data_IF_013582583530
#
_entry.id   IF_013582583530
#
_cell.length_a   1.000
_cell.length_b   1.000
_cell.length_c   1.000
_cell.angle_alpha   90.00
_cell.angle_beta   90.00
_cell.angle_gamma   90.00
#
_symmetry.space_group_name_H-M   'P 1'
#
loop_
_entity.id
_entity.type
_entity.pdbx_description
1 polymer ?
#
# COMPACT_ATOMS: atom_id res chain seq x y z
N UNK A 1 71.73 -51.19 -7.89
CA UNK A 1 72.77 -49.97 -10.07
C UNK A 1 72.58 -50.94 -11.10
N UNK A 2 71.40 -50.53 -12.09
CA UNK A 2 71.25 -51.16 -12.84
C UNK A 2 70.00 -49.91 -13.52
N UNK A 3 70.40 -49.07 -14.54
CA UNK A 3 69.52 -48.03 -15.54
C UNK A 3 69.41 -49.24 -16.53
N UNK A 4 68.58 -48.99 -17.01
CA UNK A 4 68.49 -49.51 -18.61
C UNK A 4 66.78 -48.64 -19.67
N UNK A 5 68.01 -47.71 -20.20
CA UNK A 5 66.46 -47.14 -20.89
C UNK A 5 66.25 -47.23 -22.20
N UNK A 6 64.37 -47.56 -22.55
CA UNK A 6 64.19 -47.22 -23.94
C UNK A 6 64.41 -47.87 -25.05
N UNK A 7 63.59 -48.32 -25.67
CA UNK A 7 63.10 -48.22 -27.82
C UNK A 7 62.13 -49.43 -27.72
N UNK A 8 60.78 -48.86 -28.18
CA UNK A 8 61.03 -48.04 -29.40
C UNK A 8 59.87 -48.36 -29.85
N UNK A 9 59.13 -47.49 -31.35
CA UNK A 9 58.42 -48.27 -32.69
C UNK A 9 57.30 -47.81 -32.29
N UNK A 10 56.76 -46.26 -32.91
CA UNK A 10 55.67 -45.85 -33.58
C UNK A 10 54.07 -46.98 -34.51
N UNK A 11 53.42 -46.00 -34.52
CA UNK A 11 52.47 -46.29 -35.03
C UNK A 11 51.05 -44.80 -35.56
N UNK A 12 51.27 -44.21 -36.78
CA UNK A 12 49.91 -43.22 -37.05
C UNK A 12 48.81 -42.77 -36.75
N UNK A 13 48.48 -41.86 -37.24
CA UNK A 13 47.06 -41.11 -36.54
C UNK A 13 45.81 -41.36 -36.77
N UNK A 14 44.63 -41.46 -35.87
CA UNK A 14 43.39 -41.47 -35.49
C UNK A 14 42.87 -40.68 -35.31
N UNK A 15 42.38 -39.76 -36.33
CA UNK A 15 41.39 -38.79 -36.05
C UNK A 15 40.42 -38.55 -35.28
N UNK A 16 39.67 -38.51 -34.08
CA UNK A 16 38.59 -38.51 -33.23
C UNK A 16 38.17 -36.71 -32.97
N UNK A 17 37.86 -36.16 -33.64
CA UNK A 17 36.34 -34.89 -33.42
C UNK A 17 35.74 -35.45 -32.23
N UNK A 18 35.22 -35.09 -30.85
CA UNK A 18 34.32 -35.26 -30.07
C UNK A 18 34.20 -34.05 -28.93
N UNK A 19 33.08 -33.39 -29.84
CA UNK A 19 32.14 -33.25 -28.67
C UNK A 19 32.02 -31.77 -27.84
N UNK A 20 32.22 -30.24 -28.75
CA UNK A 20 32.02 -29.72 -28.18
C UNK A 20 30.42 -29.31 -27.19
N UNK A 21 29.87 -29.86 -26.54
CA UNK A 21 28.75 -29.83 -25.89
C UNK A 21 28.17 -28.40 -25.85
N UNK A 22 27.09 -27.73 -27.03
CA UNK A 22 26.83 -26.53 -26.84
C UNK A 22 26.26 -27.02 -25.23
N UNK A 23 25.83 -26.21 -24.32
CA UNK A 23 24.86 -26.03 -23.02
C UNK A 23 23.78 -25.40 -23.71
N UNK A 24 22.32 -25.67 -24.22
CA UNK A 24 20.87 -25.16 -24.17
C UNK A 24 20.88 -24.96 -23.13
N UNK A 25 20.68 -22.90 -23.17
CA UNK A 25 19.98 -22.68 -22.25
C UNK A 25 19.13 -22.56 -22.00
N UNK A 26 18.14 -23.41 -21.18
CA UNK A 26 16.90 -23.16 -21.30
C UNK A 26 16.48 -22.17 -20.85
N UNK A 27 15.53 -21.50 -21.87
CA UNK A 27 14.57 -20.25 -21.53
C UNK A 27 14.12 -20.59 -20.47
N UNK A 28 14.15 -20.05 -19.80
CA UNK A 28 12.56 -19.55 -18.34
C UNK A 28 11.68 -18.99 -19.04
N UNK A 29 10.59 -19.82 -18.73
CA UNK A 29 9.35 -18.99 -19.60
C UNK A 29 9.29 -17.76 -18.84
N UNK A 30 9.22 -16.74 -19.75
CA UNK A 30 8.84 -15.23 -18.74
C UNK A 30 7.45 -15.46 -18.01
N UNK A 31 7.68 -14.96 -16.80
CA UNK A 31 6.41 -15.22 -16.10
C UNK A 31 5.51 -14.43 -17.06
N UNK A 32 4.30 -15.17 -16.39
CA UNK A 32 3.13 -15.00 -16.97
C UNK A 32 2.47 -13.65 -15.90
N UNK A 33 3.26 -12.20 -16.36
CA UNK A 33 2.88 -11.72 -15.45
C UNK A 33 0.70 -11.53 -14.89
N UNK A 34 0.75 -11.86 -14.36
CA UNK A 34 -0.73 -12.29 -13.21
C UNK A 34 -1.77 -11.31 -14.05
N UNK A 35 -2.62 -11.75 -14.80
CA UNK A 35 -3.30 -10.72 -15.31
C UNK A 35 -4.37 -10.13 -14.39
N UNK A 36 -4.43 -10.65 -12.84
CA UNK A 36 -5.00 -10.22 -11.65
C UNK A 36 -3.83 -8.60 -11.31
N UNK A 37 -3.10 -8.44 -12.16
CA UNK A 37 -1.72 -7.33 -12.25
C UNK A 37 -2.63 -5.87 -12.78
N UNK A 38 -3.56 -6.51 -13.67
CA UNK A 38 -3.38 -5.23 -15.03
C UNK A 38 -5.21 -4.23 -14.54
N UNK A 39 -5.77 -4.73 -13.64
CA UNK A 39 -7.54 -4.14 -13.02
C UNK A 39 -6.99 -4.23 -11.89
N UNK A 40 -6.30 -3.37 -10.99
CA UNK A 40 -6.45 -2.87 -9.76
C UNK A 40 -6.35 -1.24 -9.60
N UNK A 41 -7.35 -0.73 -8.62
CA UNK A 41 -7.32 0.75 -8.36
C UNK A 41 -6.43 0.56 -7.07
N UNK A 42 -5.49 2.20 -7.14
CA UNK A 42 -4.50 2.73 -6.29
C UNK A 42 -5.45 3.72 -5.06
N UNK A 43 -5.09 3.27 -3.81
CA UNK A 43 -5.34 4.18 -2.88
C UNK A 43 -4.11 4.73 -2.12
N UNK A 44 -4.35 5.69 -1.30
CA UNK A 44 -3.32 6.45 -0.97
C UNK A 44 -3.33 6.65 0.45
N UNK A 45 -2.25 6.58 1.36
CA UNK A 45 -2.22 7.11 2.61
C UNK A 45 -0.72 7.34 2.86
N UNK A 46 -0.56 8.52 4.00
CA UNK A 46 0.33 8.84 4.46
C UNK A 46 0.21 8.25 5.68
N UNK A 47 1.22 7.59 6.12
CA UNK A 47 0.90 6.37 7.40
C UNK A 47 2.63 7.05 8.07
N UNK A 48 2.58 6.79 9.86
CA UNK A 48 3.96 6.48 10.50
C UNK A 48 4.34 5.38 10.59
N UNK A 49 5.60 4.93 10.66
CA UNK A 49 5.99 3.83 11.09
C UNK A 49 6.29 3.87 12.42
N UNK A 50 5.77 3.04 13.54
CA UNK A 50 5.46 3.19 14.96
C UNK A 50 6.47 1.64 15.53
N UNK A 51 6.40 1.82 16.75
CA UNK A 51 6.80 0.13 17.44
C UNK A 51 5.98 -0.92 17.64
N UNK A 52 4.65 -0.26 16.96
CA UNK A 52 3.50 -1.28 17.27
C UNK A 52 3.29 -1.87 15.57
N UNK A 53 3.49 -0.87 14.97
CA UNK A 53 2.58 -0.97 13.06
C UNK A 53 3.12 -0.25 12.26
N UNK A 54 3.62 -0.98 11.25
CA UNK A 54 4.68 -0.13 10.10
C UNK A 54 3.63 0.40 9.29
N UNK A 55 4.15 1.46 8.60
CA UNK A 55 3.39 2.44 7.73
C UNK A 55 2.84 1.67 6.97
N UNK A 56 2.76 0.41 6.21
CA UNK A 56 1.99 -0.25 5.54
C UNK A 56 1.17 -1.32 6.09
N UNK A 57 0.80 -1.17 7.83
CA UNK A 57 0.20 -1.92 7.85
C UNK A 57 -1.04 -1.78 7.66
N UNK A 58 -2.15 -2.82 7.34
CA UNK A 58 -3.59 -2.91 6.56
C UNK A 58 -4.44 -3.08 7.93
N UNK A 59 -3.87 -3.36 9.26
CA UNK A 59 -4.97 -3.99 10.54
C UNK A 59 -6.02 -3.22 11.31
N UNK A 60 -5.52 -1.62 10.58
CA UNK A 60 -6.33 -0.97 10.95
C UNK A 60 -6.68 -0.43 12.52
N UNK A 61 -5.82 -1.06 13.38
CA UNK A 61 -5.76 -1.84 14.72
C UNK A 61 -4.80 0.36 15.33
N UNK A 62 -4.25 0.91 14.64
CA UNK A 62 -4.56 2.40 14.68
C UNK A 62 -5.34 3.43 14.78
N UNK A 63 -5.81 3.14 14.10
CA UNK A 63 -7.49 3.79 14.11
C UNK A 63 -8.91 3.70 15.40
N UNK A 64 -8.20 1.58 15.60
CA UNK A 64 -8.98 1.22 16.67
C UNK A 64 -8.75 1.76 18.17
N UNK A 65 -6.96 2.36 17.95
CA UNK A 65 -7.04 2.42 19.14
C UNK A 65 -7.00 4.16 19.51
N UNK A 66 -7.06 5.02 18.29
CA UNK A 66 -7.61 6.73 17.76
C UNK A 66 -7.89 6.51 17.47
N UNK A 67 -9.40 6.69 17.77
CA UNK A 67 -10.71 6.70 16.78
C UNK A 67 -10.47 7.91 15.59
N UNK A 68 -10.72 7.91 14.35
CA UNK A 68 -10.91 9.20 13.46
C UNK A 68 -12.71 9.86 13.52
N UNK A 69 -12.93 10.13 11.90
CA UNK A 69 -14.27 10.69 12.21
C UNK A 69 -15.54 9.58 12.20
N UNK A 70 -14.58 8.36 11.08
CA UNK A 70 -15.75 7.46 10.91
C UNK A 70 -15.94 6.31 11.43
N UNK A 71 -14.77 5.63 12.71
CA UNK A 71 -14.92 4.85 13.51
C UNK A 71 -15.30 5.13 14.93
N UNK A 72 -16.00 4.69 15.50
CA UNK A 72 -15.46 4.34 17.05
C UNK A 72 -14.07 3.76 17.83
N UNK A 73 -13.65 3.66 18.77
CA UNK A 73 -13.02 3.23 20.04
C UNK A 73 -12.80 1.59 20.23
N UNK A 74 -11.95 0.75 19.46
CA UNK A 74 -11.88 -0.37 19.37
C UNK A 74 -12.75 -0.79 17.76
N UNK A 75 -12.84 -0.14 17.12
CA UNK A 75 -13.20 -0.64 15.80
C UNK A 75 -12.08 -0.53 14.62
N UNK A 76 -11.50 -1.90 13.73
CA UNK A 76 -10.49 -1.15 13.38
C UNK A 76 -10.77 -0.60 11.91
N UNK A 77 -10.40 0.32 11.35
CA UNK A 77 -10.80 0.49 9.93
C UNK A 77 -8.97 1.18 9.30
N UNK A 78 -8.93 1.11 8.14
CA UNK A 78 -7.99 1.93 7.10
C UNK A 78 -8.30 2.90 6.43
N UNK A 79 -7.45 4.20 6.80
CA UNK A 79 -8.29 5.31 6.07
C UNK A 79 -7.65 5.32 5.01
N UNK A 80 -7.56 5.90 3.81
CA UNK A 80 -7.14 6.10 2.18
C UNK A 80 -7.47 6.92 1.54
N UNK A 81 -6.93 7.62 0.97
CA UNK A 81 -7.36 8.89 -0.23
C UNK A 81 -7.51 8.00 -1.70
N UNK A 82 -8.03 8.89 -2.43
CA UNK A 82 -8.72 8.20 -3.94
C UNK A 82 -7.05 8.71 -4.85
N UNK A 83 -6.21 10.02 -4.44
CA UNK A 83 -5.08 10.30 -4.66
C UNK A 83 -3.79 10.62 -3.64
N UNK A 84 -2.83 11.15 -4.42
CA UNK A 84 -1.92 11.10 -2.95
C UNK A 84 -2.11 12.77 -2.69
N UNK A 85 -2.34 13.51 -3.58
CA UNK A 85 -2.51 15.12 -3.17
C UNK A 85 -3.54 15.29 -1.97
N UNK A 86 -4.94 14.78 -2.27
CA UNK A 86 -5.83 14.29 -0.73
C UNK A 86 -5.26 13.97 0.39
N UNK A 87 -4.47 12.54 0.43
CA UNK A 87 -3.29 12.14 1.44
C UNK A 87 -2.99 12.81 2.07
N UNK A 88 -1.93 13.92 1.61
CA UNK A 88 -1.11 15.25 1.97
C UNK A 88 -2.44 15.82 2.38
N UNK A 89 -3.62 16.83 1.93
CA UNK A 89 -4.36 17.51 2.41
C UNK A 89 -4.79 16.58 4.15
N UNK A 90 -5.19 15.45 4.09
CA UNK A 90 -5.97 14.81 5.17
C UNK A 90 -5.08 14.82 6.35
N UNK A 91 -3.50 14.70 5.53
CA UNK A 91 -2.76 14.57 7.24
C UNK A 91 -1.92 15.96 7.87
N UNK A 92 -2.20 17.01 6.78
CA UNK A 92 -1.93 18.20 6.76
C UNK A 92 -3.03 18.97 7.51
N UNK A 93 -4.33 18.65 7.68
CA UNK A 93 -4.93 18.98 8.61
C UNK A 93 -5.35 18.79 9.67
N UNK A 94 -4.22 17.42 9.80
CA UNK A 94 -4.41 17.07 11.37
C UNK A 94 -2.95 17.37 11.89
N UNK A 95 -2.75 18.70 11.68
CA UNK A 95 -1.43 18.94 12.44
C UNK A 95 -1.48 19.65 13.40
N UNK A 96 -1.73 19.51 14.38
CA UNK A 96 -1.71 20.25 15.97
C UNK A 96 -0.19 21.09 16.20
N UNK A 97 -0.49 22.35 16.91
CA UNK A 97 0.36 22.57 17.72
C UNK A 97 1.81 21.85 18.20
N UNK A 98 1.78 20.46 18.64
CA UNK A 98 2.86 19.81 18.70
C UNK A 98 3.84 19.38 17.64
N UNK A 99 3.95 20.27 16.46
CA UNK A 99 5.07 20.02 15.53
C UNK A 99 4.79 19.22 14.60
N UNK A 100 5.38 19.29 13.65
CA UNK A 100 5.86 18.56 12.47
C UNK A 100 5.72 16.56 12.76
N UNK A 101 5.08 15.54 12.36
CA UNK A 101 5.10 14.65 12.89
C UNK A 101 6.18 13.75 11.64
N UNK A 102 7.34 13.71 11.89
CA UNK A 102 8.61 13.78 11.19
C UNK A 102 8.45 12.22 10.19
N UNK A 103 8.01 11.25 11.08
CA UNK A 103 8.24 9.67 10.66
C UNK A 103 7.10 9.58 9.94
N UNK A 104 7.09 9.62 8.63
CA UNK A 104 5.88 9.14 7.87
C UNK A 104 6.39 8.81 6.48
N UNK A 105 5.50 8.32 5.71
CA UNK A 105 5.74 7.64 4.61
C UNK A 105 4.48 7.60 3.80
N UNK A 106 4.20 8.07 2.37
CA UNK A 106 4.15 7.55 1.47
C UNK A 106 3.19 6.20 1.05
N UNK A 107 2.21 5.19 1.32
CA UNK A 107 1.94 4.17 0.86
C UNK A 107 0.97 4.26 -0.15
N UNK A 108 0.94 3.28 -1.11
CA UNK A 108 -0.31 3.09 -2.40
C UNK A 108 -0.36 1.30 -1.26
N UNK A 109 -2.11 1.82 -1.46
CA UNK A 109 -2.29 0.76 -0.92
C UNK A 109 -3.50 -0.02 -2.32
N UNK A 110 -2.86 -1.24 -3.03
CA UNK A 110 -3.49 -1.64 -4.13
C UNK A 110 -4.69 -2.67 -3.61
N UNK A 111 -5.96 -2.41 -4.32
CA UNK A 111 -6.97 -3.00 -4.50
C UNK A 111 -7.54 -3.74 -5.67
N UNK A 112 -7.62 -4.72 -5.65
CA UNK A 112 -8.45 -5.84 -6.75
C UNK A 112 -9.85 -4.89 -7.32
N UNK A 113 -9.46 -4.76 -8.76
CA UNK A 113 -10.80 -4.54 -9.12
C UNK A 113 -12.13 -4.79 -8.83
N UNK A 114 -12.25 -6.13 -9.01
CA UNK A 114 -13.36 -6.88 -8.20
C UNK A 114 -14.07 -6.17 -6.80
N UNK A 115 -13.02 -5.93 -5.83
CA UNK A 115 -13.29 -5.37 -4.48
C UNK A 115 -13.65 -4.02 -4.86
N UNK A 116 -13.19 -3.19 -5.69
CA UNK A 116 -13.18 -1.93 -5.92
C UNK A 116 -14.50 -1.77 -6.40
N UNK A 117 -14.89 -2.52 -7.70
CA UNK A 117 -16.60 -2.44 -8.04
C UNK A 117 -18.05 -2.70 -7.16
N UNK A 118 -16.95 -4.04 -5.93
CA UNK A 118 -18.17 -4.26 -4.47
C UNK A 118 -18.05 -2.68 -3.57
N UNK A 119 -17.68 -2.08 -3.88
CA UNK A 119 -17.64 -0.79 -2.60
C UNK A 119 -18.42 0.08 -2.65
N UNK A 120 -19.04 0.67 -1.59
CA UNK A 120 -19.88 1.12 -1.00
C UNK A 120 -19.90 2.95 -1.30
N UNK A 121 -20.87 3.35 -1.35
CA UNK A 121 -20.26 5.45 -1.63
C UNK A 121 -21.44 5.55 -0.51
N UNK A 122 -21.25 6.77 -0.02
CA UNK A 122 -22.25 7.55 0.94
C UNK A 122 -21.53 8.87 0.22
N UNK A 123 -23.03 10.01 0.19
CA UNK A 123 -22.95 11.01 -1.08
C UNK A 123 -23.65 11.98 0.21
N UNK A 124 -23.06 13.24 -0.06
CA UNK A 124 -23.38 14.10 0.93
C UNK A 124 -24.57 14.63 1.26
N UNK A 125 -25.26 14.60 0.26
CA UNK A 125 -26.94 14.52 0.26
C UNK A 125 -27.67 13.45 1.24
N UNK A 126 -27.25 12.32 1.54
CA UNK A 126 -27.38 11.35 2.00
C UNK A 126 -27.17 11.61 3.33
N UNK A 127 -25.89 12.40 3.99
CA UNK A 127 -25.29 12.08 5.21
C UNK A 127 -26.23 13.61 5.75
N UNK A 128 -26.03 12.99 7.83
CA UNK A 128 -26.99 13.92 8.25
C UNK A 128 -26.28 15.44 8.40
N UNK A 129 -26.52 16.52 8.64
CA UNK A 129 -26.05 17.95 8.84
C UNK A 129 -24.48 17.92 9.33
N UNK A 130 -24.45 17.24 10.59
CA UNK A 130 -23.31 17.26 11.57
C UNK A 130 -22.27 16.16 10.95
N UNK A 131 -22.36 15.38 9.89
CA UNK A 131 -21.24 14.44 9.61
C UNK A 131 -20.38 15.30 9.20
N UNK A 132 -19.53 16.41 9.19
CA UNK A 132 -18.69 17.16 8.98
C UNK A 132 -18.08 17.94 10.00
N UNK A 133 -18.83 17.84 10.93
CA UNK A 133 -18.62 18.68 12.46
C UNK A 133 -17.17 18.48 12.91
N UNK A 134 -16.26 19.78 13.44
CA UNK A 134 -14.63 19.62 13.79
C UNK A 134 -15.16 20.52 15.22
N UNK A 135 -14.58 19.38 15.87
CA UNK A 135 -14.24 18.28 15.97
C UNK A 135 -15.08 17.20 15.94
N UNK A 136 -14.88 15.97 15.05
CA UNK A 136 -15.97 15.05 14.63
C UNK A 136 -16.85 14.59 15.47
N UNK A 137 -18.16 14.44 15.45
CA UNK A 137 -19.07 14.36 16.20
C UNK A 137 -19.71 13.00 16.04
N UNK A 138 -20.92 12.54 16.66
CA UNK A 138 -21.49 11.29 16.63
C UNK A 138 -22.13 10.79 15.27
N UNK A 139 -22.37 12.04 14.54
CA UNK A 139 -23.27 11.75 13.26
C UNK A 139 -21.98 10.33 12.27
N UNK A 140 -21.28 10.82 12.25
CA UNK A 140 -20.07 10.50 11.09
C UNK A 140 -19.90 8.94 12.09
N UNK A 141 -19.12 8.97 12.97
CA UNK A 141 -19.00 7.82 13.78
C UNK A 141 -19.87 6.97 14.03
N UNK A 142 -21.45 6.80 14.04
CA UNK A 142 -22.05 6.35 14.08
C UNK A 142 -22.69 5.43 12.45
N UNK A 143 -22.33 6.55 11.31
CA UNK A 143 -22.08 5.78 10.35
C UNK A 143 -21.46 5.07 9.80
N UNK A 144 -20.04 4.96 10.27
CA UNK A 144 -18.93 4.32 9.71
C UNK A 144 -18.81 2.91 10.53
N UNK A 145 -19.20 3.20 11.95
CA UNK A 145 -19.15 2.13 12.95
C UNK A 145 -20.44 1.45 12.41
N UNK A 146 -21.29 1.26 12.22
CA UNK A 146 -22.64 0.60 11.23
C UNK A 146 -22.32 -0.22 10.28
N UNK A 147 -21.51 0.73 8.92
CA UNK A 147 -20.67 -0.03 8.36
C UNK A 147 -19.82 -1.27 8.66
N UNK A 148 -18.72 -0.67 9.33
CA UNK A 148 -18.21 -1.73 9.55
C UNK A 148 -18.35 -3.00 10.23
N UNK A 149 -19.23 -2.90 11.51
CA UNK A 149 -20.29 -4.16 12.13
C UNK A 149 -21.18 -4.51 10.86
N UNK A 150 -21.58 -4.27 9.95
CA UNK A 150 -22.44 -4.91 9.31
C UNK A 150 -21.16 -5.69 8.17
N UNK A 151 -20.63 -5.33 7.61
CA UNK A 151 -19.73 -5.88 7.07
C UNK A 151 -20.45 -6.31 5.59
N UNK A 152 -20.85 -5.49 4.82
CA UNK A 152 -21.55 -5.66 3.55
C UNK A 152 -20.89 -5.35 2.48
N UNK A 153 -19.68 -4.62 2.50
CA UNK A 153 -17.96 -4.39 2.01
C UNK A 153 -16.92 -4.07 2.46
N UNK A 154 -16.27 -4.10 1.67
CA UNK A 154 -14.75 -4.00 2.05
C UNK A 154 -14.19 -2.67 2.48
N UNK A 155 -14.92 -1.62 1.41
CA UNK A 155 -14.30 -0.25 1.15
C UNK A 155 -15.65 0.40 1.53
N UNK A 156 -15.96 1.38 2.26
CA UNK A 156 -16.78 2.38 1.82
C UNK A 156 -15.91 4.08 1.17
N UNK A 157 -16.69 4.65 0.25
CA UNK A 157 -16.13 5.71 0.11
C UNK A 157 -17.26 7.01 0.76
N UNK A 158 -16.83 7.54 1.48
CA UNK A 158 -17.71 9.12 1.89
C UNK A 158 -16.48 9.96 1.55
N UNK A 159 -17.24 11.27 1.83
CA UNK A 159 -16.90 12.41 1.61
C UNK A 159 -15.93 12.83 1.98
N UNK A 160 -14.74 13.67 1.79
CA UNK A 160 -14.00 14.28 2.43
C UNK A 160 -14.18 15.68 2.87
N UNK A 161 -13.83 15.67 4.52
CA UNK A 161 -14.44 17.28 4.78
C UNK A 161 -13.63 18.52 4.34
N UNK A 162 -12.77 18.33 4.23
CA UNK A 162 -11.69 19.38 3.79
C UNK A 162 -12.14 19.84 2.21
N UNK A 163 -12.53 18.59 1.33
CA UNK A 163 -12.82 18.71 0.04
C UNK A 163 -13.82 18.01 -0.20
N UNK A 164 -15.24 18.47 0.01
CA UNK A 164 -16.57 17.11 -0.02
C UNK A 164 -17.32 17.39 -1.43
N UNK A 165 -16.20 17.49 -2.21
CA UNK A 165 -16.09 17.30 -4.16
C UNK A 165 -15.26 15.70 -3.99
N UNK A 166 -14.40 15.87 -3.55
CA UNK A 166 -13.58 14.05 -3.55
C UNK A 166 -14.11 13.23 -2.12
N UNK A 167 -13.40 12.08 -2.53
CA UNK A 167 -13.83 11.44 -1.49
C UNK A 167 -12.12 10.56 -1.04
N UNK A 168 -12.70 9.82 0.44
CA UNK A 168 -11.77 9.62 1.30
C UNK A 168 -12.61 8.31 1.42
N UNK A 169 -10.91 7.12 0.97
CA UNK A 169 -11.96 5.71 1.58
C UNK A 169 -11.56 5.11 2.69
N UNK A 170 -12.56 4.24 3.39
CA UNK A 170 -12.42 2.95 4.34
C UNK A 170 -12.44 2.29 3.97
N UNK A 171 -11.26 1.17 4.74
CA UNK A 171 -11.14 -0.06 4.62
C UNK A 171 -11.61 -0.73 5.80
N UNK A 172 -12.19 -1.70 5.18
CA UNK A 172 -13.18 -2.46 6.75
C UNK A 172 -11.60 -3.86 7.07
N UNK A 173 -10.60 -4.15 7.53
CA UNK A 173 -9.65 -5.13 7.64
C UNK A 173 -10.80 -6.45 7.91
N UNK A 174 -11.21 -6.34 8.49
CA UNK A 174 -12.52 -7.69 8.91
C UNK A 174 -13.16 -8.46 7.87
N UNK A 175 -13.43 -7.44 6.92
CA UNK A 175 -14.18 -7.96 5.98
C UNK A 175 -13.34 -9.09 4.76
N UNK A 176 -14.16 -10.33 4.59
CA UNK A 176 -13.18 -11.64 3.75
C UNK A 176 -12.58 -10.83 2.57
N UNK A 177 -13.01 -10.18 1.84
CA UNK A 177 -12.45 -9.49 0.38
C UNK A 177 -11.04 -8.34 1.00
N UNK A 178 -11.13 -8.22 1.90
CA UNK A 178 -9.86 -7.20 2.77
C UNK A 178 -8.28 -8.18 2.48
N UNK A 179 -8.81 -8.93 2.35
CA UNK A 179 -7.15 -10.68 2.06
C UNK A 179 -6.86 -9.69 0.42
N UNK A 180 -7.47 -9.34 -0.43
CA UNK A 180 -7.39 -8.72 -2.26
C UNK A 180 -6.71 -7.43 -1.92
N UNK A 181 -6.84 -6.58 -0.84
CA UNK A 181 -6.04 -5.56 -0.71
C UNK A 181 -4.48 -5.54 0.09
N UNK A 182 -3.48 -5.12 -1.12
CA UNK A 182 -2.39 -4.92 -0.43
C UNK A 182 -1.94 -3.73 -0.24
N UNK A 183 -0.86 -3.59 0.04
CA UNK A 183 -0.18 -2.47 0.80
C UNK A 183 1.23 -2.24 0.29
N UNK A 184 1.62 -1.07 -0.05
CA UNK A 184 3.48 -1.11 -0.19
C UNK A 184 3.93 0.28 0.19
N UNK A 185 4.90 0.53 0.96
CA UNK A 185 5.67 1.94 1.24
C UNK A 185 6.66 2.46 0.17
N UNK A 186 5.56 3.45 -0.43
CA UNK A 186 6.62 4.29 -2.06
C UNK A 186 7.45 4.70 -1.88
N UNK A 187 7.34 5.86 -0.95
CA UNK A 187 8.63 6.45 -0.25
C UNK A 187 8.31 7.11 0.83
N UNK A 188 9.56 7.66 1.65
CA UNK A 188 9.45 9.05 2.91
C UNK A 188 8.42 10.18 2.34
N UNK A 189 7.77 10.41 2.88
CA UNK A 189 7.00 11.62 3.48
C UNK A 189 7.74 12.78 3.75
N UNK A 190 7.93 14.00 3.08
CA UNK A 190 9.08 15.02 3.21
C UNK A 190 8.20 16.62 3.77
N UNK A 191 7.67 16.57 4.89
CA UNK A 191 7.35 17.84 5.10
C UNK A 191 7.72 19.13 4.55
N UNK A 192 9.01 19.31 4.81
CA UNK A 192 9.87 20.19 3.97
C UNK A 192 9.88 20.94 2.50
N UNK A 193 9.03 20.14 1.74
CA UNK A 193 8.64 20.54 0.28
C UNK A 193 7.55 20.92 0.55
N UNK A 194 6.36 20.91 1.75
CA UNK A 194 5.28 21.82 1.79
C UNK A 194 5.50 22.69 2.14
N UNK A 195 6.17 22.93 3.70
CA UNK A 195 5.97 24.19 4.62
C UNK A 195 7.55 24.21 3.93
N UNK A 196 7.54 25.34 3.36
CA UNK A 196 9.22 25.77 3.50
C UNK A 196 9.32 26.27 4.81
N UNK A 197 10.50 26.21 5.11
CA UNK A 197 11.28 27.28 6.37
C UNK A 197 11.88 28.39 5.88
N UNK A 198 11.09 29.65 6.67
CA UNK A 198 11.81 30.89 6.17
C UNK A 198 13.16 30.66 6.86
N UNK A 199 13.29 31.25 5.34
CA UNK A 199 15.40 31.66 5.69
C UNK A 199 16.54 30.70 5.21
N UNK A 200 16.70 29.60 5.24
CA UNK A 200 17.95 29.17 3.90
C UNK A 200 17.60 29.53 2.44
N UNK A 201 18.22 30.59 1.91
CA UNK A 201 18.68 31.26 1.02
C UNK A 201 20.09 29.64 0.22
N UNK A 202 19.44 29.37 -0.66
CA UNK A 202 20.91 28.69 -1.26
C UNK A 202 21.80 29.81 -1.57
#
# INVERSE_FOLDING_TARGET
MARASATGSRRAPGSRSDRYAHGARRRRPAARLDRQRILSVNLWRIAAETRRYAADDLSGKGAALRPGRWNDEGHPVVYAALTPALAVLETVAHIDDGGLPLNRFLVRIEVAETVWQAREERRIDELPAAWSAIPAGRASVEIGSKWLAAGASAILLVPSVIVPEERVALVNPAHPAARSIGAQVVRRFEYDRLFRRPGVSR
#
